data_IF_188054414090
#
_entry.id   IF_188054414090
#
_cell.length_a   1.000
_cell.length_b   1.000
_cell.length_c   1.000
_cell.angle_alpha   90.00
_cell.angle_beta   90.00
_cell.angle_gamma   90.00
#
_symmetry.space_group_name_H-M   'P 1'
#
loop_
_entity.id
_entity.type
_entity.pdbx_description
1 polymer ?
#
# COMPACT_ATOMS: atom_id res chain seq x y z
N UNK A 1 19.47 2.20 2.84
CA UNK A 1 19.10 2.95 3.67
C UNK A 1 17.62 2.97 3.21
N UNK A 2 16.87 3.06 4.38
CA UNK A 2 15.54 2.53 4.49
C UNK A 2 14.93 4.18 5.16
N UNK A 3 14.22 5.00 3.84
CA UNK A 3 13.61 6.56 4.11
C UNK A 3 12.05 6.69 4.41
N UNK A 4 12.31 7.28 5.55
CA UNK A 4 10.98 7.18 6.63
C UNK A 4 9.86 7.98 6.47
N UNK A 5 11.06 9.43 6.26
CA UNK A 5 10.48 10.90 6.22
C UNK A 5 9.69 11.40 4.69
N UNK A 6 8.53 11.72 5.22
CA UNK A 6 7.87 12.10 4.21
C UNK A 6 8.40 13.94 3.62
N UNK A 7 8.37 13.64 1.98
CA UNK A 7 7.79 12.95 1.31
C UNK A 7 8.54 11.71 0.94
N UNK A 8 8.51 10.65 1.49
CA UNK A 8 9.19 9.47 1.54
C UNK A 8 10.15 8.89 0.33
N UNK A 9 9.18 8.89 -1.10
CA UNK A 9 9.59 8.60 -2.57
C UNK A 9 10.32 9.46 -2.62
N UNK A 10 10.23 11.03 -2.95
CA UNK A 10 11.04 12.07 -3.60
C UNK A 10 12.29 12.11 -2.27
N UNK A 11 12.20 12.19 -1.36
CA UNK A 11 13.23 12.20 -0.28
C UNK A 11 14.56 11.05 -0.76
N UNK A 12 14.25 9.50 -1.19
CA UNK A 12 14.54 8.62 -1.00
C UNK A 12 15.42 8.45 -2.73
N UNK A 13 14.44 9.17 -4.04
CA UNK A 13 15.13 9.92 -4.80
C UNK A 13 15.67 11.07 -4.96
N UNK A 14 15.63 12.17 -3.85
CA UNK A 14 16.97 12.96 -4.01
C UNK A 14 18.66 12.49 -3.38
N UNK A 15 18.22 11.31 -2.25
CA UNK A 15 19.57 10.76 -1.36
C UNK A 15 19.98 9.97 -2.67
N UNK A 16 19.19 9.06 -4.08
CA UNK A 16 19.99 8.65 -4.74
C UNK A 16 20.84 9.63 -5.74
N UNK A 17 19.75 10.27 -6.15
CA UNK A 17 20.80 11.24 -6.96
C UNK A 17 22.00 11.92 -6.33
N UNK A 18 21.94 12.28 -5.22
CA UNK A 18 22.92 13.23 -4.16
C UNK A 18 23.75 12.49 -3.88
N UNK A 19 23.92 10.36 -3.55
CA UNK A 19 24.97 9.73 -3.25
C UNK A 19 25.06 8.74 -4.37
N UNK A 20 25.83 9.10 -5.19
CA UNK A 20 25.76 8.09 -6.18
C UNK A 20 27.19 6.97 -5.77
N UNK A 21 27.90 7.44 -4.70
CA UNK A 21 28.47 5.58 -4.06
C UNK A 21 27.68 4.56 -3.39
N UNK A 22 26.85 5.17 -3.19
CA UNK A 22 25.67 4.16 -2.65
C UNK A 22 24.97 3.68 -3.83
N UNK A 23 24.59 2.20 -4.11
CA UNK A 23 24.55 1.23 -5.18
C UNK A 23 22.55 1.92 -4.80
N UNK A 24 22.24 1.88 -5.80
CA UNK A 24 20.75 2.58 -5.81
C UNK A 24 19.89 1.37 -5.45
N UNK A 25 20.03 -0.03 -5.55
CA UNK A 25 19.30 -1.12 -4.88
C UNK A 25 19.22 -0.78 -3.41
N UNK A 26 19.96 -0.59 -3.23
CA UNK A 26 20.23 -0.12 -1.18
C UNK A 26 19.56 1.20 -0.66
N UNK A 27 18.56 2.01 -1.70
CA UNK A 27 18.03 2.81 -1.39
C UNK A 27 16.24 2.74 -1.71
N UNK A 28 15.66 2.42 -0.41
CA UNK A 28 14.60 2.21 -0.37
C UNK A 28 13.23 3.63 0.23
N UNK A 29 11.77 4.02 0.08
CA UNK A 29 11.05 4.08 0.81
C UNK A 29 10.19 3.33 1.82
N UNK A 30 9.81 3.75 2.73
CA UNK A 30 9.16 3.04 3.67
C UNK A 30 7.54 3.06 2.98
N UNK A 31 6.95 2.01 2.56
CA UNK A 31 5.37 1.74 2.59
C UNK A 31 4.75 0.79 3.08
N UNK A 32 5.65 0.27 4.33
CA UNK A 32 5.46 -0.82 5.34
C UNK A 32 3.91 -0.65 6.10
N UNK A 33 4.07 0.35 6.40
CA UNK A 33 3.02 0.60 7.39
C UNK A 33 1.58 0.85 6.55
N UNK A 34 1.65 1.11 5.18
CA UNK A 34 0.20 1.29 4.48
C UNK A 34 -0.02 -0.29 3.94
N UNK A 35 1.42 -1.38 3.74
CA UNK A 35 0.84 -2.64 3.65
C UNK A 35 0.22 -3.25 4.64
N UNK A 36 0.73 -3.23 5.98
CA UNK A 36 0.07 -3.73 7.46
C UNK A 36 -1.19 -3.42 7.35
N UNK A 37 -1.42 -1.92 7.15
CA UNK A 37 -3.04 -1.43 6.99
C UNK A 37 -3.80 -2.10 5.88
N UNK A 38 -3.25 -2.70 4.76
CA UNK A 38 -3.47 -3.28 3.45
C UNK A 38 -4.14 -4.69 3.78
N UNK A 39 -3.35 -5.24 5.36
CA UNK A 39 -3.82 -6.59 5.51
C UNK A 39 -4.91 -6.64 6.59
N UNK A 40 -4.68 -5.35 7.78
CA UNK A 40 -5.66 -5.20 8.89
C UNK A 40 -6.90 -5.20 8.37
N UNK A 41 -7.26 -4.14 7.33
CA UNK A 41 -8.81 -4.48 6.80
C UNK A 41 -9.03 -5.33 6.36
N UNK A 42 -8.44 -5.83 4.93
CA UNK A 42 -9.07 -6.97 4.65
C UNK A 42 -9.23 -8.08 5.46
N UNK A 43 -8.50 -8.33 6.61
CA UNK A 43 -8.81 -9.47 7.58
C UNK A 43 -10.29 -9.12 8.06
N UNK A 44 -10.31 -7.56 8.78
CA UNK A 44 -11.30 -7.30 9.55
C UNK A 44 -12.52 -7.59 8.50
N UNK A 45 -12.55 -7.34 7.21
CA UNK A 45 -13.41 -7.38 6.56
C UNK A 45 -13.97 -9.17 6.10
N UNK A 46 -13.20 -9.52 6.42
CA UNK A 46 -13.41 -10.77 6.34
C UNK A 46 -13.45 -12.04 7.46
N UNK A 47 -13.62 -11.22 8.97
CA UNK A 47 -12.90 -11.74 10.08
C UNK A 47 -12.77 -12.80 10.19
N UNK A 48 -10.99 -12.81 10.05
CA UNK A 48 -9.54 -13.74 10.05
C UNK A 48 -8.70 -12.84 10.33
N UNK A 49 -7.53 -13.76 10.70
CA UNK A 49 -6.51 -13.03 11.60
C UNK A 49 -5.95 -12.75 10.65
N UNK A 50 -4.97 -11.57 10.91
CA UNK A 50 -4.60 -10.67 9.74
C UNK A 50 -3.13 -11.48 9.28
N UNK A 51 -2.78 -12.77 9.81
CA UNK A 51 -1.50 -13.79 9.90
C UNK A 51 -2.13 -14.73 8.12
N UNK A 52 -3.44 -14.68 8.14
CA UNK A 52 -4.04 -14.99 6.97
C UNK A 52 -4.10 -14.52 5.94
N UNK A 53 -4.25 -13.45 5.89
CA UNK A 53 -4.24 -12.40 4.68
C UNK A 53 -2.57 -12.42 4.01
N UNK A 54 -2.81 -12.70 2.61
CA UNK A 54 -1.11 -13.24 2.22
C UNK A 54 -1.48 -12.54 0.52
N UNK A 55 -0.39 -11.50 0.29
CA UNK A 55 -0.16 -11.07 -1.07
C UNK A 55 -1.07 -9.94 -1.30
N UNK A 56 -1.36 -9.30 -0.20
CA UNK A 56 -1.80 -7.79 -0.92
C UNK A 56 -0.47 -7.05 -0.99
N UNK A 57 -0.51 -5.79 -2.13
CA UNK A 57 0.64 -4.89 -2.46
C UNK A 57 0.27 -3.47 -2.83
N UNK A 58 1.21 -2.24 -2.18
CA UNK A 58 0.98 -1.36 -1.84
C UNK A 58 1.76 -0.57 -3.32
N UNK A 59 1.01 0.03 -4.01
CA UNK A 59 1.55 0.79 -5.54
C UNK A 59 1.44 2.01 -5.00
N UNK A 60 2.40 2.40 -6.20
CA UNK A 60 2.43 4.21 -6.05
C UNK A 60 3.18 4.96 -4.61
N UNK A 61 2.90 6.07 -4.41
CA UNK A 61 3.41 7.21 -3.69
C UNK A 61 3.25 6.75 -2.28
N UNK A 62 3.99 6.95 -1.46
CA UNK A 62 3.83 6.86 0.42
C UNK A 62 2.89 8.64 0.27
N UNK A 63 1.31 8.15 0.00
CA UNK A 63 0.75 9.29 0.16
C UNK A 63 -0.98 9.31 -0.30
N UNK A 64 -1.79 9.95 0.01
CA UNK A 64 -3.11 9.73 -0.69
C UNK A 64 -3.31 9.21 -1.85
N UNK A 65 -2.72 9.42 -2.99
CA UNK A 65 -2.38 8.83 -4.03
C UNK A 65 -1.98 7.21 -4.28
N UNK A 66 -1.79 6.51 -2.87
CA UNK A 66 -1.27 4.92 -3.18
C UNK A 66 -2.53 4.01 -3.74
N UNK A 67 -2.59 2.84 -4.19
CA UNK A 67 -3.20 2.34 -4.77
C UNK A 67 -2.95 0.55 -3.87
N UNK A 68 -3.82 0.84 -2.42
CA UNK A 68 -4.00 -0.43 -2.31
C UNK A 68 -4.37 -2.03 -2.68
N UNK A 69 -3.55 -2.71 -3.19
CA UNK A 69 -4.25 -3.80 -4.01
C UNK A 69 -4.41 -5.17 -3.24
N UNK A 70 -5.48 -5.04 -3.26
CA UNK A 70 -6.66 -6.57 -2.61
C UNK A 70 -6.59 -7.27 -3.77
N UNK A 71 -6.38 -7.52 -5.14
CA UNK A 71 -7.37 -8.17 -5.78
C UNK A 71 -6.37 -9.37 -5.81
N UNK A 72 -5.27 -9.30 -5.75
CA UNK A 72 -3.75 -10.22 -5.83
C UNK A 72 -4.02 -10.67 -4.35
N UNK A 73 -4.43 -10.28 -3.27
CA UNK A 73 -4.62 -11.21 -1.95
C UNK A 73 -5.30 -12.46 -1.89
N UNK A 74 -4.65 -13.37 -1.39
CA UNK A 74 -5.40 -14.48 -1.17
C UNK A 74 -5.28 -14.92 0.47
N UNK A 75 -5.94 -15.66 1.19
CA UNK A 75 -6.39 -16.27 2.84
C UNK A 75 -5.74 -17.20 2.62
N UNK A 76 -5.14 -17.87 3.34
CA UNK A 76 -4.67 -19.52 3.66
C UNK A 76 -4.77 -19.98 4.87
N UNK A 77 -6.56 -20.01 4.58
CA UNK A 77 -7.54 -20.85 5.56
C UNK A 77 -7.76 -21.98 4.83
N UNK A 78 -8.49 -23.40 5.72
CA UNK A 78 -9.18 -24.29 5.42
C UNK A 78 -9.92 -24.29 3.97
N UNK A 79 -10.68 -22.45 4.05
CA UNK A 79 -11.80 -22.45 3.14
C UNK A 79 -11.23 -21.12 2.42
N UNK A 80 -9.62 -21.32 2.70
CA UNK A 80 -8.91 -20.19 1.90
C UNK A 80 -9.09 -20.24 0.69
N UNK A 81 -9.06 -18.67 -0.39
CA UNK A 81 -8.76 -18.48 -1.65
C UNK A 81 -8.79 -17.05 -2.31
N UNK A 82 -8.54 -16.49 -3.26
CA UNK A 82 -8.81 -14.84 -3.61
C UNK A 82 -9.39 -14.21 -3.09
N UNK A 83 -9.09 -13.18 -2.34
CA UNK A 83 -9.56 -12.43 -1.75
C UNK A 83 -10.69 -11.11 -2.63
N UNK A 84 -10.20 -11.41 -3.69
CA UNK A 84 -11.62 -10.83 -4.72
C UNK A 84 -12.54 -11.79 -4.96
N UNK A 85 -12.83 -12.80 -4.70
CA UNK A 85 -13.84 -13.66 -4.56
C UNK A 85 -14.85 -13.78 -3.36
N UNK A 86 -13.74 -13.77 -2.04
CA UNK A 86 -14.10 -14.00 -0.96
C UNK A 86 -15.22 -12.69 -0.27
N UNK A 87 -14.23 -11.75 -1.01
CA UNK A 87 -15.76 -10.09 -0.50
C UNK A 87 -16.85 -10.09 -1.81
N UNK A 88 -16.71 -10.87 -2.79
CA UNK A 88 -17.47 -10.39 -3.86
C UNK A 88 -18.32 -9.19 -3.89
N UNK A 89 -17.53 -8.28 -3.79
CA UNK A 89 -18.27 -7.07 -4.01
C UNK A 89 -17.45 -5.89 -4.39
N UNK A 90 -17.68 -5.55 -6.19
CA UNK A 90 -16.59 -5.17 -6.45
C UNK A 90 -16.42 -3.32 -6.23
N UNK A 91 -18.02 -2.90 -5.76
CA UNK A 91 -17.60 -1.78 -5.01
C UNK A 91 -16.74 -1.53 -4.01
N UNK A 92 -16.92 -2.51 -3.31
CA UNK A 92 -15.73 -2.49 -2.50
C UNK A 92 -13.93 -2.73 -2.98
N UNK A 93 -13.89 -3.51 -3.92
CA UNK A 93 -12.60 -3.01 -4.66
C UNK A 93 -12.18 -2.12 -5.03
N UNK A 94 -13.48 -1.25 -5.91
CA UNK A 94 -13.17 -0.29 -6.60
C UNK A 94 -13.25 1.09 -5.49
N UNK A 95 -13.71 1.69 -4.63
CA UNK A 95 -13.59 2.72 -4.30
C UNK A 95 -13.77 2.79 -2.76
N UNK A 96 -14.38 1.73 -2.06
CA UNK A 96 -14.64 2.07 -0.69
C UNK A 96 -13.39 1.36 0.49
N UNK A 97 -12.18 0.30 -0.63
CA UNK A 97 -11.26 -0.10 0.22
C UNK A 97 -10.00 0.82 0.44
N UNK A 98 -9.84 1.81 -1.58
CA UNK A 98 -8.66 2.25 -1.25
C UNK A 98 -9.10 3.77 -0.53
N UNK A 99 -10.15 4.24 -0.56
CA UNK A 99 -11.00 5.73 -0.07
C UNK A 99 -10.93 5.31 1.65
N UNK A 100 -11.01 4.36 2.42
CA UNK A 100 -11.14 4.35 3.78
C UNK A 100 -9.43 4.27 4.23
N UNK A 101 -8.59 3.90 3.02
CA UNK A 101 -7.06 3.55 3.23
C UNK A 101 -6.39 4.95 3.40
N UNK A 102 -6.28 5.98 2.61
CA UNK A 102 -6.60 6.94 2.13
C UNK A 102 -6.83 7.86 3.52
N UNK A 103 -8.18 7.68 4.09
CA UNK A 103 -8.65 8.22 4.79
C UNK A 103 -8.25 8.08 6.59
N UNK A 104 -7.78 7.22 6.33
CA UNK A 104 -7.05 6.93 7.82
C UNK A 104 -6.34 7.40 8.55
N UNK A 105 -5.45 8.07 7.63
CA UNK A 105 -4.52 9.19 7.51
C UNK A 105 -4.63 10.52 7.67
N UNK A 106 -5.96 10.60 7.63
CA UNK A 106 -6.64 11.81 7.68
C UNK A 106 -7.41 12.10 8.15
N UNK A 107 -7.38 12.34 9.37
CA UNK A 107 -8.33 12.82 10.60
C UNK A 107 -8.26 14.10 10.60
N UNK A 108 -7.58 14.97 9.58
CA UNK A 108 -7.92 16.02 10.26
C UNK A 108 -7.69 16.77 8.31
N UNK A 109 -8.94 17.36 7.49
CA UNK A 109 -9.22 17.72 6.50
C UNK A 109 -9.26 17.16 5.19
N UNK A 110 -10.45 17.55 4.20
CA UNK A 110 -10.73 17.51 2.79
C UNK A 110 -9.64 18.02 2.36
N UNK A 111 -8.71 17.52 1.34
CA UNK A 111 -7.85 18.04 0.47
C UNK A 111 -8.00 17.40 -0.61
N UNK A 112 -8.86 17.67 -1.87
CA UNK A 112 -8.48 17.12 -2.93
C UNK A 112 -7.23 17.57 -4.02
N UNK A 113 -6.42 16.70 -4.40
CA UNK A 113 -4.68 16.80 -4.55
C UNK A 113 -4.92 16.29 -6.06
N UNK A 114 -4.66 16.71 -7.29
CA UNK A 114 -4.67 16.33 -8.39
C UNK A 114 -3.42 15.24 -8.92
N UNK A 115 -3.41 14.79 -10.06
CA UNK A 115 -2.75 13.75 -10.29
C UNK A 115 -1.22 13.95 -10.71
N UNK A 116 -0.59 13.16 -10.27
CA UNK A 116 1.02 13.35 -10.88
C UNK A 116 2.41 12.55 -10.03
N UNK A 117 2.65 11.59 -11.17
CA UNK A 117 3.59 10.51 -11.16
C UNK A 117 4.06 8.92 -10.34
N UNK A 118 4.16 8.38 -11.60
CA UNK A 118 4.20 7.15 -12.14
C UNK A 118 5.77 6.11 -11.03
N UNK A 119 4.83 5.01 -10.65
CA UNK A 119 6.04 4.02 -10.49
C UNK A 119 6.70 3.85 -9.11
N UNK A 120 6.50 2.94 -8.91
CA UNK A 120 6.85 1.96 -7.14
C UNK A 120 7.43 0.85 -7.97
N UNK A 121 9.21 0.50 -8.06
CA UNK A 121 9.33 -0.79 -8.51
C UNK A 121 9.15 -1.97 -7.47
N UNK A 122 8.68 -3.13 -7.77
CA UNK A 122 8.46 -3.92 -7.35
C UNK A 122 9.75 -4.66 -6.60
N UNK A 123 10.57 -4.47 -5.60
CA UNK A 123 11.52 -5.23 -5.38
C UNK A 123 11.23 -5.42 -3.82
N UNK A 124 10.21 -6.76 -3.25
CA UNK A 124 10.54 -7.35 -2.12
C UNK A 124 11.39 -8.59 -2.31
#
# INVERSE_FOLDING_TARGET
>A
VLVVANPANTTALILKESAPFISEKNIRCLTRLDHNQALGHIAERLNLHVSDVKNAFIWGNHSSSQYPDANHATVNTTEGGPVRELVANDEWHAFKYVSIYVCIDRHKRKYKQREGCIYAYMYI
#
